data_IF_552997348957
#
_entry.id   IF_552997348957
#
_cell.length_a   1.000
_cell.length_b   1.000
_cell.length_c   1.000
_cell.angle_alpha   90.00
_cell.angle_beta   90.00
_cell.angle_gamma   90.00
#
_symmetry.space_group_name_H-M   'P 1'
#
loop_
_entity.id
_entity.type
_entity.pdbx_description
1 polymer ?
#
# COMPACT_ATOMS: atom_id res chain seq x y z
N UNK A 1 -11.54 -0.85 25.92
CA UNK A 1 -10.28 -0.86 24.77
C UNK A 1 -10.41 -2.05 23.75
N UNK A 2 -10.41 -1.44 22.66
CA UNK A 2 -10.26 -2.68 21.49
C UNK A 2 -9.12 -3.26 21.16
N UNK A 3 -8.40 -4.54 20.85
CA UNK A 3 -7.44 -4.82 20.52
C UNK A 3 -7.14 -4.50 18.56
N UNK A 4 -6.47 -3.79 18.28
CA UNK A 4 -6.48 -3.49 16.99
C UNK A 4 -5.19 -4.05 16.20
N UNK A 5 -5.19 -4.99 15.41
CA UNK A 5 -4.15 -5.85 14.75
C UNK A 5 -3.87 -5.08 13.89
N UNK A 6 -2.39 -4.49 13.39
CA UNK A 6 -1.83 -4.16 11.86
C UNK A 6 -0.85 -4.96 11.47
N UNK A 7 -0.69 -5.93 10.47
CA UNK A 7 -0.07 -6.61 9.89
C UNK A 7 1.01 -5.60 9.24
N UNK A 8 2.30 -5.84 8.72
CA UNK A 8 2.86 -5.07 8.29
C UNK A 8 3.20 -3.60 8.73
N UNK A 9 2.97 -3.12 9.99
CA UNK A 9 2.96 -2.58 10.52
C UNK A 9 4.74 -1.11 10.47
N UNK A 10 5.68 -2.13 10.00
CA UNK A 10 6.72 -1.52 9.81
C UNK A 10 6.86 -1.01 8.31
N UNK A 11 5.76 -1.23 7.80
CA UNK A 11 5.93 -1.10 6.38
C UNK A 11 5.16 0.33 5.51
N UNK A 12 5.01 1.01 4.48
CA UNK A 12 4.84 2.31 4.03
C UNK A 12 3.46 2.59 4.55
N UNK A 13 2.51 1.53 4.11
CA UNK A 13 1.23 1.76 4.40
C UNK A 13 0.62 1.37 5.58
N UNK A 14 1.02 0.89 6.02
CA UNK A 14 0.99 -0.06 7.64
C UNK A 14 1.89 0.78 8.91
N UNK A 15 2.88 1.47 8.22
CA UNK A 15 3.38 2.55 9.02
C UNK A 15 2.68 3.80 9.05
N UNK A 16 1.97 4.47 8.23
CA UNK A 16 1.08 5.48 8.10
C UNK A 16 -0.35 5.54 8.69
N UNK A 17 -0.78 4.15 8.57
CA UNK A 17 -2.04 3.37 9.29
C UNK A 17 -1.47 3.44 10.93
N UNK A 18 -0.39 3.00 11.17
CA UNK A 18 -0.29 3.29 13.32
C UNK A 18 -0.09 4.26 13.46
N UNK A 19 0.33 5.74 12.27
CA UNK A 19 0.15 6.95 13.34
C UNK A 19 -0.70 7.21 13.27
N UNK A 20 -1.95 7.61 11.98
CA UNK A 20 -3.52 8.15 12.20
C UNK A 20 -4.09 7.30 13.39
N UNK A 21 -4.15 5.56 13.66
CA UNK A 21 -4.93 4.86 14.94
C UNK A 21 -3.98 5.37 16.55
N UNK A 22 -2.86 5.51 16.12
CA UNK A 22 -2.33 5.72 17.36
C UNK A 22 -2.73 7.15 18.34
N UNK A 23 -3.71 8.18 17.39
CA UNK A 23 -4.02 9.47 18.02
C UNK A 23 -5.49 8.69 18.62
N UNK A 24 -6.06 7.80 18.57
CA UNK A 24 -7.10 7.30 19.52
C UNK A 24 -7.23 6.28 20.34
N UNK A 25 -7.74 5.69 21.10
CA UNK A 25 -7.65 5.23 22.75
C UNK A 25 -7.53 3.68 22.74
N UNK A 26 -7.43 3.05 21.76
CA UNK A 26 -7.78 1.37 21.33
C UNK A 26 -5.85 0.85 21.18
N UNK A 27 -6.28 -0.38 21.94
CA UNK A 27 -4.73 -1.04 22.21
C UNK A 27 -4.28 -1.45 20.83
N UNK A 28 -2.88 -1.20 20.39
CA UNK A 28 -2.69 -0.80 19.19
C UNK A 28 -1.51 -2.34 19.21
N UNK A 29 -1.79 -3.49 18.29
CA UNK A 29 -0.61 -5.08 17.93
C UNK A 29 -0.06 -4.49 16.81
N UNK A 30 1.36 -4.20 16.79
CA UNK A 30 2.13 -3.94 15.39
C UNK A 30 3.07 -5.30 15.12
N UNK A 31 2.31 -5.75 14.54
CA UNK A 31 3.59 -7.27 13.89
C UNK A 31 4.19 -6.84 12.21
N UNK A 32 5.43 -7.07 12.68
CA UNK A 32 6.83 -6.74 11.77
C UNK A 32 6.93 -7.85 11.18
N UNK A 33 7.95 -8.07 10.14
CA UNK A 33 9.28 -9.48 9.65
C UNK A 33 9.86 -9.65 11.45
N UNK A 34 10.17 -10.97 11.74
CA UNK A 34 11.26 -11.22 12.55
C UNK A 34 12.73 -10.91 11.83
N UNK A 35 13.74 -10.56 13.10
CA UNK A 35 14.56 -10.31 12.71
C UNK A 35 14.90 -8.65 12.51
N UNK A 36 13.75 -8.27 12.14
CA UNK A 36 13.91 -6.52 11.76
C UNK A 36 13.71 -5.86 13.20
N UNK A 37 13.79 -4.63 13.29
CA UNK A 37 13.65 -3.50 14.59
C UNK A 37 12.22 -3.02 14.00
N UNK A 38 11.65 -2.92 15.16
CA UNK A 38 10.53 -1.34 14.88
C UNK A 38 11.20 -0.27 14.70
N UNK A 39 10.85 0.13 13.20
CA UNK A 39 11.15 1.32 12.96
C UNK A 39 10.94 2.66 14.19
N UNK A 40 10.40 2.81 15.27
CA UNK A 40 10.15 3.71 16.30
C UNK A 40 9.30 3.57 17.35
N UNK A 41 9.43 3.95 18.38
CA UNK A 41 8.17 3.87 19.40
C UNK A 41 6.99 4.23 19.12
N UNK A 42 5.77 3.92 19.37
CA UNK A 42 4.55 4.71 18.98
C UNK A 42 3.54 4.58 20.50
N UNK A 43 3.19 5.17 21.03
CA UNK A 43 2.51 5.45 22.20
C UNK A 43 1.30 4.22 22.31
N UNK A 44 1.16 3.57 23.54
CA UNK A 44 0.42 2.65 23.49
C UNK A 44 0.24 1.21 22.16
N UNK A 45 1.42 0.98 22.08
CA UNK A 45 1.80 0.42 20.63
C UNK A 45 2.81 -1.09 21.74
N UNK A 46 2.12 -2.40 20.63
CA UNK A 46 3.04 -3.28 21.42
C UNK A 46 3.56 -3.86 19.55
N UNK A 47 4.87 -4.42 19.85
CA UNK A 47 5.79 -4.56 18.13
C UNK A 47 6.21 -6.28 18.63
N UNK A 48 5.45 -7.17 17.74
CA UNK A 48 5.75 -8.26 17.83
C UNK A 48 6.46 -8.45 16.76
N UNK A 49 7.68 -9.45 16.49
CA UNK A 49 7.76 -10.15 15.10
C UNK A 49 7.43 -11.35 14.70
N UNK A 50 6.32 -11.61 13.93
CA UNK A 50 5.82 -12.58 13.39
C UNK A 50 6.17 -12.90 11.91
N UNK A 51 6.08 -14.08 11.37
CA UNK A 51 6.68 -14.06 10.15
C UNK A 51 4.99 -14.83 9.95
N UNK A 52 4.69 -14.70 8.17
CA UNK A 52 3.06 -14.78 8.19
C UNK A 52 2.76 -16.32 7.89
N UNK A 53 4.16 -17.03 7.80
CA UNK A 53 4.28 -17.89 6.59
C UNK A 53 4.43 -19.60 7.63
N UNK A 54 4.65 -18.58 8.80
CA UNK A 54 4.72 -20.00 10.54
C UNK A 54 3.52 -19.59 10.69
N UNK A 55 2.57 -20.80 10.38
CA UNK A 55 1.11 -20.62 10.56
C UNK A 55 1.12 -21.56 12.51
N UNK A 56 1.47 -21.43 12.98
CA UNK A 56 2.18 -22.22 14.55
C UNK A 56 1.59 -20.58 14.80
N UNK A 57 2.88 -19.97 14.61
CA UNK A 57 2.60 -18.68 15.21
C UNK A 57 2.03 -17.80 15.22
N UNK A 58 1.18 -17.84 14.02
CA UNK A 58 0.20 -16.78 13.56
C UNK A 58 -1.07 -17.62 14.52
N UNK A 59 -1.17 -18.94 14.27
CA UNK A 59 -2.11 -18.97 15.18
C UNK A 59 -2.27 -18.51 17.43
N UNK A 60 -1.26 -18.94 16.90
CA UNK A 60 -1.08 -18.88 18.82
C UNK A 60 -1.10 -17.41 19.32
N UNK A 61 -0.56 -16.46 17.84
CA UNK A 61 -0.57 -14.93 18.51
C UNK A 61 -1.84 -14.36 18.54
N UNK A 62 -2.71 -14.88 17.38
CA UNK A 62 -4.12 -14.33 16.77
C UNK A 62 -5.24 -15.21 18.32
N UNK A 63 -4.61 -16.25 18.58
CA UNK A 63 -5.12 -16.99 20.00
C UNK A 63 -5.27 -16.51 21.49
N UNK A 64 -4.01 -15.81 21.54
CA UNK A 64 -3.76 -14.54 22.66
C UNK A 64 -4.09 -13.54 22.78
N UNK A 65 -4.19 -12.38 21.23
CA UNK A 65 -4.87 -11.25 21.48
C UNK A 65 -6.45 -11.23 20.75
N UNK A 66 -6.90 -12.13 20.63
CA UNK A 66 -8.58 -11.99 20.34
C UNK A 66 -8.76 -10.56 19.13
N UNK A 67 -8.09 -9.89 18.55
CA UNK A 67 -8.07 -8.56 17.50
C UNK A 67 -9.74 -8.45 17.40
N UNK A 68 -10.37 -7.94 17.32
CA UNK A 68 -11.80 -7.21 17.10
C UNK A 68 -11.12 -6.44 15.67
N UNK A 69 -10.34 -6.20 15.87
CA UNK A 69 -9.86 -5.14 14.27
C UNK A 69 -8.91 -5.74 13.76
N UNK A 70 -8.59 -6.11 12.41
CA UNK A 70 -7.17 -6.59 11.89
C UNK A 70 -7.29 -5.39 10.61
N UNK A 71 -5.78 -4.88 10.69
CA UNK A 71 -5.22 -3.95 9.33
C UNK A 71 -3.99 -5.33 8.57
N UNK A 72 -4.36 -5.96 7.59
CA UNK A 72 -3.82 -6.78 7.11
C UNK A 72 -3.63 -6.32 5.80
N UNK A 73 -1.94 -5.27 6.68
CA UNK A 73 -1.12 -4.27 5.12
C UNK A 73 0.07 -5.35 4.96
N UNK A 74 0.67 -6.39 5.88
CA UNK A 74 1.56 -7.66 5.29
C UNK A 74 1.98 -7.71 3.87
N UNK A 75 2.33 -7.40 2.90
CA UNK A 75 2.92 -8.08 1.63
C UNK A 75 3.82 -7.90 1.02
N UNK A 76 3.62 -8.71 -0.32
CA UNK A 76 5.32 -8.28 -1.27
C UNK A 76 4.50 -7.46 -2.37
N UNK A 77 4.85 -6.22 -1.95
CA UNK A 77 3.98 -4.99 -2.79
C UNK A 77 5.23 -4.63 -3.95
N UNK A 78 6.01 -5.26 -4.48
CA UNK A 78 6.69 -4.61 -5.98
C UNK A 78 6.59 -5.67 -6.91
N UNK A 79 5.73 -4.72 -7.87
CA UNK A 79 5.27 -5.48 -9.05
C UNK A 79 6.61 -5.95 -10.29
N UNK A 80 7.45 -5.07 -9.91
CA UNK A 80 8.54 -5.81 -10.55
C UNK A 80 9.39 -6.98 -10.01
N UNK A 81 9.55 -7.23 -8.98
CA UNK A 81 10.19 -8.26 -7.74
C UNK A 81 9.67 -9.62 -8.24
N UNK A 82 8.05 -9.10 -8.12
CA UNK A 82 7.45 -10.39 -8.37
C UNK A 82 7.37 -11.18 -9.66
N UNK A 83 8.38 -10.60 -10.55
CA UNK A 83 8.46 -11.69 -12.12
C UNK A 83 9.65 -12.04 -11.74
N UNK A 84 10.32 -11.67 -11.01
CA UNK A 84 11.33 -12.42 -10.20
C UNK A 84 11.52 -13.64 -9.55
N UNK A 85 10.33 -12.95 -8.44
CA UNK A 85 10.27 -14.24 -7.44
C UNK A 85 8.48 -14.27 -6.91
N UNK A 86 8.13 -14.91 -7.70
CA UNK A 86 6.57 -15.34 -8.26
C UNK A 86 6.39 -15.76 -7.02
N UNK A 87 7.42 -17.18 -6.33
CA UNK A 87 7.08 -17.81 -5.64
C UNK A 87 7.36 -17.76 -4.02
N UNK A 88 7.57 -16.56 -3.63
CA UNK A 88 7.73 -15.61 -2.31
C UNK A 88 6.59 -14.81 -2.45
N UNK A 89 5.88 -14.28 -3.58
CA UNK A 89 5.08 -12.91 -4.00
C UNK A 89 3.62 -13.69 -3.11
N UNK A 90 3.31 -15.13 -3.99
CA UNK A 90 2.58 -16.13 -3.81
C UNK A 90 2.52 -16.53 -1.78
N UNK A 91 3.61 -16.95 -1.38
CA UNK A 91 3.82 -17.60 -0.50
C UNK A 91 3.36 -16.57 0.86
N UNK A 92 3.53 -15.23 0.75
CA UNK A 92 3.33 -13.91 1.59
C UNK A 92 1.80 -13.53 1.23
N UNK A 93 1.58 -13.03 0.14
CA UNK A 93 0.39 -12.49 -0.52
C UNK A 93 -0.92 -13.42 0.16
N UNK A 94 -0.98 -15.08 -0.69
CA UNK A 94 -1.70 -15.90 -0.65
C UNK A 94 -1.58 -16.22 0.86
N UNK A 95 -0.62 -17.11 0.92
CA UNK A 95 -0.73 -18.21 2.04
C UNK A 95 -0.11 -17.65 3.49
N UNK A 96 0.46 -16.67 2.90
CA UNK A 96 0.35 -15.33 4.62
C UNK A 96 -0.76 -15.45 4.77
N UNK A 97 -1.72 -14.43 3.57
CA UNK A 97 -3.02 -13.96 4.12
C UNK A 97 -3.98 -15.24 4.50
N UNK A 98 -3.93 -16.52 4.19
CA UNK A 98 -4.51 -17.71 4.57
C UNK A 98 -4.61 -18.14 6.26
N UNK A 99 -3.53 -18.33 6.55
CA UNK A 99 -2.30 -18.20 7.75
C UNK A 99 -3.62 -17.53 8.70
N UNK A 100 -3.79 -16.54 8.71
CA UNK A 100 -4.11 -14.91 9.28
C UNK A 100 -5.64 -15.18 9.04
N UNK A 101 -6.45 -15.56 8.18
CA UNK A 101 -7.60 -15.59 8.25
C UNK A 101 -8.50 -16.88 8.99
N UNK A 102 -7.89 -17.94 8.80
CA UNK A 102 -7.49 -19.43 9.55
C UNK A 102 -7.53 -19.17 10.98
N UNK A 103 -6.02 -18.32 11.31
CA UNK A 103 -6.25 -18.21 12.81
C UNK A 103 -7.26 -17.56 13.36
N UNK A 104 -7.78 -16.57 12.98
CA UNK A 104 -9.28 -15.22 13.61
C UNK A 104 -10.11 -16.40 13.66
N UNK A 105 -10.54 -17.46 12.44
CA UNK A 105 -12.20 -18.13 11.92
C UNK A 105 -11.96 -18.66 13.06
N UNK A 106 -10.36 -19.57 13.69
CA UNK A 106 -10.76 -20.63 14.79
C UNK A 106 -10.90 -19.68 16.48
N UNK A 107 -10.39 -18.81 16.28
CA UNK A 107 -10.75 -18.36 17.86
C UNK A 107 -12.39 -17.79 18.23
N UNK A 108 -13.45 -17.97 17.43
CA UNK A 108 -14.92 -17.95 17.38
C UNK A 108 -14.96 -16.74 17.75
N UNK A 109 -14.06 -15.73 18.00
CA UNK A 109 -14.27 -14.48 18.33
C UNK A 109 -14.57 -13.18 17.28
N UNK A 110 -15.66 -12.00 17.16
CA UNK A 110 -15.44 -11.71 16.42
C UNK A 110 -14.53 -10.71 15.75
N UNK A 111 -14.44 -10.56 14.40
CA UNK A 111 -12.80 -9.46 14.44
C UNK A 111 -13.29 -9.08 12.68
N UNK A 112 -13.09 -7.66 12.69
CA UNK A 112 -13.29 -6.97 11.48
C UNK A 112 -12.12 -7.50 10.77
N UNK A 113 -12.33 -7.39 9.32
CA UNK A 113 -10.56 -7.54 8.70
C UNK A 113 -10.37 -6.69 7.28
N UNK A 114 -9.37 -5.84 7.43
CA UNK A 114 -9.26 -4.69 6.33
C UNK A 114 -8.24 -5.95 5.63
N UNK A 115 -8.28 -6.59 4.08
CA UNK A 115 -7.38 -6.67 3.19
C UNK A 115 -7.49 -5.75 2.22
N UNK A 116 -6.56 -5.57 1.77
CA UNK A 116 -5.61 -4.18 0.94
C UNK A 116 -5.29 -5.43 -0.71
N UNK A 117 -6.17 -5.12 -1.59
CA UNK A 117 -5.81 -5.91 -2.89
C UNK A 117 -5.27 -4.95 -3.38
N UNK A 118 -5.37 -4.44 -4.83
CA UNK A 118 -4.64 -3.43 -5.50
C UNK A 118 -5.65 -3.34 -6.80
N UNK A 119 -5.41 -2.20 -7.43
CA UNK A 119 -5.98 -2.12 -9.19
C UNK A 119 -5.50 -2.70 -9.57
N UNK A 120 -4.40 -3.42 -9.73
CA UNK A 120 -3.75 -4.46 -10.67
C UNK A 120 -4.14 -5.44 -10.78
N UNK A 121 -5.55 -5.75 -9.87
CA UNK A 121 -6.44 -6.67 -10.34
C UNK A 121 -7.04 -6.43 -11.70
N UNK A 122 -7.40 -5.33 -11.95
CA UNK A 122 -8.32 -5.27 -12.90
C UNK A 122 -7.75 -5.56 -14.61
N UNK A 123 -8.73 -5.74 -15.47
CA UNK A 123 -8.03 -5.61 -16.81
C UNK A 123 -7.51 -4.33 -16.83
N UNK A 124 -6.60 -4.21 -17.81
CA UNK A 124 -6.61 -2.96 -18.35
C UNK A 124 -7.55 -1.85 -19.11
N UNK A 125 -8.32 -1.01 -19.59
CA UNK A 125 -8.99 -0.29 -20.03
C UNK A 125 -8.30 1.41 -20.15
N UNK A 126 -9.20 1.73 -20.90
CA UNK A 126 -8.82 3.54 -21.52
C UNK A 126 -9.87 4.31 -20.66
N UNK A 127 -10.79 3.98 -19.91
CA UNK A 127 -11.36 4.77 -18.88
C UNK A 127 -11.53 4.50 -17.24
N UNK A 128 -12.14 5.22 -16.49
CA UNK A 128 -11.52 4.99 -15.21
C UNK A 128 -12.51 3.52 -14.80
N UNK A 129 -11.57 2.79 -14.18
CA UNK A 129 -12.35 1.69 -13.17
C UNK A 129 -13.15 2.12 -12.51
N UNK A 130 -13.98 1.41 -12.63
CA UNK A 130 -15.14 0.65 -11.52
C UNK A 130 -14.73 -0.31 -10.78
N UNK A 131 -15.47 -0.76 -9.92
CA UNK A 131 -15.03 -1.93 -9.02
C UNK A 131 -16.32 -3.28 -9.99
N UNK A 132 -16.78 -2.88 -10.52
CA UNK A 132 -17.63 -3.62 -11.68
C UNK A 132 -17.09 -4.28 -12.86
N UNK A 133 -15.57 -3.46 -13.22
CA UNK A 133 -14.72 -4.12 -13.89
C UNK A 133 -14.29 -5.29 -14.13
N UNK A 134 -13.52 -6.03 -15.09
CA UNK A 134 -13.20 -7.12 -15.32
C UNK A 134 -11.75 -7.50 -14.58
N UNK A 135 -11.34 -8.60 -13.66
CA UNK A 135 -10.99 -8.81 -12.94
C UNK A 135 -9.87 -9.88 -13.99
N UNK A 136 -8.61 -9.19 -14.43
CA UNK A 136 -7.80 -9.54 -15.32
C UNK A 136 -5.99 -9.10 -15.12
N UNK A 137 -5.86 -9.90 -14.04
CA UNK A 137 -4.35 -9.18 -13.73
C UNK A 137 -3.52 -9.55 -15.04
N UNK A 138 -2.29 -8.72 -14.77
CA UNK A 138 -1.13 -9.13 -16.32
C UNK A 138 0.24 -9.25 -15.67
N UNK A 139 0.13 -9.55 -14.02
CA UNK A 139 1.63 -9.46 -13.36
C UNK A 139 1.23 -10.53 -12.35
N UNK A 140 2.37 -11.25 -11.77
CA UNK A 140 1.91 -11.96 -11.14
C UNK A 140 1.95 -11.63 -10.06
N UNK A 141 2.44 -10.32 -9.05
CA UNK A 141 2.00 -9.57 -8.08
C UNK A 141 0.26 -9.37 -8.20
N UNK A 142 -0.54 -9.25 -9.45
CA UNK A 142 -1.50 -9.13 -9.49
C UNK A 142 -2.61 -9.87 -9.47
N UNK A 143 -1.80 -10.99 -10.03
CA UNK A 143 -2.62 -12.43 -9.53
C UNK A 143 -2.74 -12.71 -8.18
N UNK A 144 -1.41 -12.41 -7.26
CA UNK A 144 -1.08 -12.92 -6.17
C UNK A 144 -2.23 -12.38 -5.52
N UNK A 145 -2.64 -10.36 -6.05
CA UNK A 145 -3.82 -9.99 -4.88
C UNK A 145 -5.05 -10.23 -5.20
N UNK A 146 -4.99 -10.82 -6.57
CA UNK A 146 -7.31 -11.46 -7.14
C UNK A 146 -7.20 -12.30 -6.15
N UNK A 147 -5.65 -13.75 -6.17
CA UNK A 147 -6.21 -14.70 -5.59
C UNK A 147 -6.24 -14.38 -3.52
N UNK A 148 -5.59 -13.51 -3.06
CA UNK A 148 -4.98 -12.74 -1.52
C UNK A 148 -6.71 -12.33 -1.54
N UNK A 149 -7.59 -11.55 -2.58
CA UNK A 149 -9.02 -10.93 -2.82
C UNK A 149 -10.29 -11.91 -2.56
N UNK A 150 -10.04 -13.02 -3.56
CA UNK A 150 -10.72 -14.14 -3.50
C UNK A 150 -10.56 -14.97 -2.33
N UNK A 151 -9.94 -15.15 -1.76
CA UNK A 151 -9.74 -16.04 0.11
C UNK A 151 -10.27 -14.98 0.59
N UNK A 152 -10.12 -13.93 0.88
CA UNK A 152 -10.90 -12.61 1.56
C UNK A 152 -12.41 -12.87 1.77
N UNK A 153 -12.44 -13.02 0.17
CA UNK A 153 -13.99 -13.08 0.20
C UNK A 153 -14.92 -13.74 0.35
N UNK A 154 -14.28 -15.25 0.64
CA UNK A 154 -14.67 -16.69 0.63
C UNK A 154 -14.87 -17.08 2.63
N UNK A 155 -13.84 -16.16 3.61
CA UNK A 155 -14.61 -16.09 5.11
C UNK A 155 -15.44 -15.68 5.26
N UNK A 156 -15.99 -16.39 6.39
CA UNK A 156 -17.30 -16.22 6.90
C UNK A 156 -17.11 -16.87 8.18
N UNK A 157 -18.44 -16.65 9.14
CA UNK A 157 -18.89 -16.87 10.08
C UNK A 157 -18.57 -15.84 10.99
N UNK A 158 -17.45 -15.35 12.31
CA UNK A 158 -17.31 -14.63 13.03
C UNK A 158 -16.62 -13.03 12.39
N UNK A 159 -15.68 -13.51 10.92
CA UNK A 159 -15.00 -13.10 11.07
C UNK A 159 -15.58 -11.97 9.77
N UNK A 160 -16.05 -10.68 9.70
CA UNK A 160 -16.04 -9.80 8.58
C UNK A 160 -14.90 -9.53 7.63
N UNK A 161 -14.69 -9.36 6.71
CA UNK A 161 -13.70 -9.07 5.62
C UNK A 161 -14.55 -8.22 4.85
N UNK A 162 -13.42 -7.04 5.08
CA UNK A 162 -13.69 -5.97 4.09
C UNK A 162 -12.16 -5.82 2.85
N UNK A 163 -12.54 -5.51 1.96
CA UNK A 163 -11.79 -5.15 0.48
C UNK A 163 -11.72 -3.98 0.42
N UNK A 164 -10.16 -3.13 0.17
CA UNK A 164 -10.23 -2.03 -0.93
C UNK A 164 -9.06 -2.32 -2.04
N UNK A 165 -9.24 -1.95 -3.01
CA UNK A 165 -8.36 -2.17 -4.53
C UNK A 165 -7.55 -0.23 -4.25
N UNK A 166 -6.53 -0.17 -3.64
CA UNK A 166 -5.70 0.91 -3.89
C UNK A 166 -5.06 1.36 -5.18
N UNK A 167 -5.53 2.38 -5.67
CA UNK A 167 -4.51 2.71 -7.04
C UNK A 167 -2.67 2.88 -6.00
N UNK A 168 -2.47 3.86 -7.10
CA UNK A 168 -1.16 4.41 -6.72
C UNK A 168 -0.75 5.13 -5.61
N UNK A 169 -0.64 4.86 -4.45
CA UNK A 169 -0.23 5.58 -3.48
C UNK A 169 1.33 5.94 -3.09
N UNK A 170 1.49 7.18 -3.00
CA UNK A 170 2.90 7.65 -2.26
C UNK A 170 2.99 8.79 -1.54
N UNK A 171 4.26 9.09 -1.11
CA UNK A 171 4.41 9.57 0.10
C UNK A 171 5.74 9.73 1.18
N UNK A 172 5.98 10.42 2.26
CA UNK A 172 7.01 9.51 2.80
C UNK A 172 7.29 8.95 3.52
N UNK A 173 8.33 8.36 3.47
CA UNK A 173 8.97 6.94 3.69
C UNK A 173 8.27 6.06 2.73
N UNK A 174 8.06 5.93 1.64
CA UNK A 174 7.96 4.77 1.03
C UNK A 174 9.40 4.65 0.03
N UNK A 175 9.29 3.57 -0.94
CA UNK A 175 10.44 2.95 -1.02
C UNK A 175 11.24 3.57 -2.25
N UNK A 176 12.46 3.86 -2.22
CA UNK A 176 13.03 4.60 -3.38
C UNK A 176 13.03 3.46 -5.05
N UNK A 177 12.35 2.34 -4.62
CA UNK A 177 11.97 1.29 -5.94
C UNK A 177 10.48 2.40 -6.48
N UNK A 178 10.40 2.66 -6.07
CA UNK A 178 8.57 3.26 -6.27
C UNK A 178 8.96 4.85 -7.42
N UNK A 179 8.29 5.29 -8.54
CA UNK A 179 9.02 6.03 -9.53
C UNK A 179 9.17 7.78 -8.23
N UNK A 180 7.82 8.02 -7.80
CA UNK A 180 8.16 9.63 -6.97
C UNK A 180 9.00 9.46 -5.89
N UNK A 181 9.17 8.65 -5.41
CA UNK A 181 10.14 8.41 -4.34
C UNK A 181 11.80 8.37 -4.78
N UNK A 182 11.92 7.04 -5.70
CA UNK A 182 13.02 7.61 -6.33
C UNK A 182 13.47 8.59 -7.29
N UNK A 183 12.71 9.83 -7.60
CA UNK A 183 12.85 10.87 -8.33
C UNK A 183 13.15 11.56 -6.78
N UNK A 184 12.51 11.57 -5.97
CA UNK A 184 12.44 12.80 -4.46
C UNK A 184 13.92 12.13 -4.04
N UNK A 185 14.33 10.93 -3.59
CA UNK A 185 15.75 10.69 -3.37
C UNK A 185 16.51 11.20 -4.01
N UNK A 186 16.60 10.69 -5.44
CA UNK A 186 17.99 11.16 -6.73
C UNK A 186 18.34 12.78 -6.30
N UNK A 187 17.12 13.82 -6.68
CA UNK A 187 17.07 15.12 -5.72
C UNK A 187 17.61 15.43 -4.68
N UNK A 188 17.25 14.80 -3.62
CA UNK A 188 17.76 15.04 -2.57
C UNK A 188 19.33 14.56 -2.08
N UNK A 189 19.48 13.34 -2.76
CA UNK A 189 20.95 13.25 -2.76
C UNK A 189 22.05 13.95 -4.22
N UNK A 190 21.56 14.49 -5.08
CA UNK A 190 22.08 15.30 -6.17
C UNK A 190 22.34 17.02 -5.52
N UNK A 191 21.60 16.82 -4.39
CA UNK A 191 21.35 18.38 -3.70
C UNK A 191 22.78 18.21 -2.74
N UNK A 192 22.49 16.86 -2.43
CA UNK A 192 24.21 16.72 -0.81
C UNK A 192 25.37 16.66 -1.76
N UNK A 193 25.58 16.78 -3.12
CA UNK A 193 26.71 16.35 -3.72
C UNK A 193 27.22 14.87 -4.04
N UNK A 194 26.25 13.80 -3.55
CA UNK A 194 26.26 12.79 -3.29
C UNK A 194 26.43 11.74 -4.68
N UNK A 195 25.86 12.13 -6.03
CA UNK A 195 26.03 11.75 -7.43
C UNK A 195 25.62 13.00 -8.41
N UNK A 196 26.32 12.16 -9.98
CA UNK A 196 25.83 13.06 -10.65
C UNK A 196 24.52 14.03 -10.66
N UNK A 197 24.42 15.16 -11.16
CA UNK A 197 23.33 15.68 -11.41
C UNK A 197 22.27 15.46 -12.57
N UNK A 198 22.09 14.09 -12.90
CA UNK A 198 20.82 13.51 -13.62
C UNK A 198 20.38 12.48 -13.13
N UNK A 199 18.66 12.25 -13.36
CA UNK A 199 17.96 11.40 -13.31
C UNK A 199 18.19 10.49 -14.48
N UNK A 200 18.34 8.84 -14.45
CA UNK A 200 17.91 8.42 -15.27
C UNK A 200 16.47 7.62 -15.70
N UNK A 201 16.16 7.92 -15.99
CA UNK A 201 14.37 7.30 -16.42
C UNK A 201 14.15 6.81 -17.14
N UNK A 202 12.86 5.59 -17.33
CA UNK A 202 12.46 4.73 -18.12
C UNK A 202 11.25 5.42 -18.75
N UNK A 203 9.97 5.25 -18.91
CA UNK A 203 8.89 5.36 -19.53
C UNK A 203 8.20 6.46 -18.82
N UNK A 204 8.17 7.28 -19.21
CA UNK A 204 7.34 9.09 -18.12
C UNK A 204 6.39 8.80 -19.05
N UNK A 205 5.87 8.43 -20.41
CA UNK A 205 4.61 8.25 -20.83
C UNK A 205 3.14 8.00 -19.90
N UNK A 206 3.31 6.99 -18.91
CA UNK A 206 2.40 5.89 -18.16
C UNK A 206 1.36 7.18 -17.20
N UNK A 207 0.40 7.32 -17.23
CA UNK A 207 -0.59 7.67 -16.49
C UNK A 207 -1.01 7.25 -15.52
N UNK A 208 -1.11 7.72 -14.11
CA UNK A 208 -1.07 6.98 -12.87
C UNK A 208 -2.50 7.66 -11.83
N UNK A 209 -3.09 7.24 -11.42
CA UNK A 209 -4.03 7.62 -9.97
C UNK A 209 -2.79 7.53 -9.12
N UNK A 210 -2.84 8.95 -8.80
CA UNK A 210 -2.08 9.17 -7.47
C UNK A 210 -2.68 9.61 -6.19
N UNK A 211 -2.48 8.93 -4.90
CA UNK A 211 -3.16 9.63 -3.78
C UNK A 211 -2.23 9.56 -2.54
N UNK A 212 -2.30 10.55 -1.37
CA UNK A 212 -1.50 10.33 -0.56
C UNK A 212 -1.68 9.20 0.07
N UNK A 213 -0.68 8.56 0.92
CA UNK A 213 -0.96 7.54 1.35
C UNK A 213 -1.25 8.29 2.57
N UNK A 214 -1.38 9.19 3.42
CA UNK A 214 -2.57 9.22 4.16
C UNK A 214 -3.96 9.51 4.16
N UNK A 215 -4.17 9.49 3.00
CA UNK A 215 -5.68 9.72 2.27
C UNK A 215 -5.79 8.27 2.49
N UNK A 216 -5.08 7.71 1.46
CA UNK A 216 -5.10 5.50 1.57
C UNK A 216 -5.72 5.35 2.85
N UNK A 217 -4.57 5.49 3.73
CA UNK A 217 -4.81 4.94 5.10
C UNK A 217 -6.15 5.40 5.88
N UNK A 218 -6.47 6.83 5.60
CA UNK A 218 -8.06 7.27 6.23
C UNK A 218 -8.97 6.43 5.46
N UNK A 219 -8.99 5.95 3.87
CA UNK A 219 -9.95 4.85 3.36
C UNK A 219 -10.18 3.59 3.96
N UNK A 220 -8.56 3.23 4.52
CA UNK A 220 -8.70 2.07 4.99
C UNK A 220 -9.52 1.55 6.53
N UNK A 221 -8.82 2.95 7.11
CA UNK A 221 -10.28 3.14 8.60
C UNK A 221 -11.36 3.06 8.04
N UNK A 222 -11.94 4.04 7.28
CA UNK A 222 -13.37 4.01 6.68
C UNK A 222 -14.01 3.23 6.34
N UNK A 223 -13.09 1.71 5.73
CA UNK A 223 -13.86 0.87 5.24
C UNK A 223 -13.87 -0.16 5.93
N UNK A 224 -13.20 -0.69 7.34
CA UNK A 224 -12.87 -1.25 8.36
C UNK A 224 -14.17 -0.72 8.88
N UNK A 225 -14.45 0.27 9.57
CA UNK A 225 -15.40 0.71 9.92
C UNK A 225 -16.84 0.65 9.97
N UNK A 226 -17.16 1.26 8.33
CA UNK A 226 -18.06 0.95 8.10
C UNK A 226 -18.48 0.43 6.83
N UNK A 227 -17.82 0.30 6.08
CA UNK A 227 -17.85 -0.53 4.56
C UNK A 227 -18.54 -1.87 4.50
N UNK A 228 -19.14 -2.06 3.95
CA UNK A 228 -20.33 -3.05 3.33
C UNK A 228 -19.47 -4.85 3.34
N UNK A 229 -19.64 -5.88 4.15
CA UNK A 229 -19.19 -7.22 4.04
C UNK A 229 -19.03 -7.39 2.27
N UNK A 230 -18.10 -8.01 2.14
CA UNK A 230 -17.20 -8.47 0.82
C UNK A 230 -17.92 -7.63 -0.45
N UNK A 231 -18.23 -5.91 -0.02
CA UNK A 231 -18.07 -5.37 -0.86
C UNK A 231 -16.67 -4.31 -1.04
N UNK A 232 -16.00 -5.07 -2.35
CA UNK A 232 -14.69 -3.87 -2.89
C UNK A 232 -14.94 -2.40 -3.10
N UNK A 233 -13.82 -1.13 -2.35
CA UNK A 233 -13.77 -0.14 -2.75
C UNK A 233 -12.62 0.52 -3.06
N UNK A 234 -12.67 0.83 -4.21
CA UNK A 234 -11.37 1.60 -4.88
C UNK A 234 -11.23 2.81 -3.95
N UNK A 235 -9.89 2.71 -3.94
CA UNK A 235 -9.18 3.57 -2.82
C UNK A 235 -8.06 5.02 -4.36
N UNK A 236 -8.86 6.03 -4.63
CA UNK A 236 -8.07 6.35 -5.56
C UNK A 236 -8.56 7.90 -5.77
N UNK A 237 -7.46 8.87 -6.09
CA UNK A 237 -8.45 10.12 -6.52
C UNK A 237 -9.59 10.25 -8.06
N UNK A 238 -9.40 9.33 -8.74
CA UNK A 238 -10.20 9.47 -10.28
C UNK A 238 -9.68 10.52 -11.33
N UNK A 239 -8.25 10.94 -10.86
CA UNK A 239 -6.95 11.66 -11.62
C UNK A 239 -5.95 10.77 -11.97
N UNK A 240 -5.59 10.96 -13.33
CA UNK A 240 -4.76 10.67 -13.86
C UNK A 240 -3.66 11.52 -14.18
N UNK A 241 -2.25 11.75 -12.85
CA UNK A 241 -1.30 12.26 -13.73
C UNK A 241 -0.32 11.31 -14.29
N UNK A 242 0.46 12.29 -15.47
CA UNK A 242 1.22 11.34 -16.24
C UNK A 242 3.14 11.21 -15.23
N UNK A 243 3.81 10.65 -15.62
CA UNK A 243 4.57 10.25 -14.66
C UNK A 243 6.25 10.98 -14.99
N UNK A 244 5.71 11.98 -16.31
CA UNK A 244 6.42 13.23 -16.88
C UNK A 244 5.86 14.28 -16.27
N UNK A 245 4.69 14.47 -15.69
CA UNK A 245 4.49 15.85 -14.97
C UNK A 245 5.11 15.78 -13.52
N UNK A 246 4.82 14.80 -13.14
CA UNK A 246 5.40 14.15 -11.56
C UNK A 246 6.58 14.58 -11.94
N UNK A 247 7.66 13.97 -12.25
CA UNK A 247 9.05 14.56 -12.20
C UNK A 247 9.51 15.66 -12.63
N UNK A 248 8.75 16.55 -13.58
CA UNK A 248 8.66 17.79 -13.33
C UNK A 248 8.57 18.77 -12.40
N UNK A 249 7.30 18.34 -11.70
CA UNK A 249 6.75 19.17 -10.18
C UNK A 249 8.15 18.92 -9.40
N UNK A 250 8.27 17.60 -9.16
CA UNK A 250 10.00 17.50 -8.46
C UNK A 250 11.02 18.36 -9.01
N UNK A 251 11.33 18.35 -9.83
CA UNK A 251 12.40 19.38 -10.84
C UNK A 251 12.61 20.59 -10.19
N UNK A 252 11.08 20.88 -10.33
CA UNK A 252 10.56 22.73 -10.00
C UNK A 252 10.77 22.85 -8.60
N UNK A 253 10.89 22.07 -7.67
CA UNK A 253 11.09 21.88 -6.47
C UNK A 253 12.82 21.63 -5.83
N UNK A 254 13.46 21.81 -6.94
CA UNK A 254 15.00 20.87 -6.75
C UNK A 254 16.01 22.52 -6.84
N UNK A 255 16.90 22.22 -5.59
CA UNK A 255 17.34 23.80 -5.49
C UNK A 255 19.07 23.98 -6.28
N UNK A 256 18.71 22.85 -7.45
CA UNK A 256 20.28 22.72 -8.03
C UNK A 256 19.81 22.29 -9.76
N UNK A 257 20.51 22.61 -10.60
CA UNK A 257 20.18 21.95 -11.77
C UNK A 257 20.24 20.22 -12.05
N UNK A 258 19.02 19.74 -12.86
CA UNK A 258 18.74 18.36 -12.60
C UNK A 258 18.67 17.46 -14.00
N UNK A 259 19.81 16.99 -14.83
CA UNK A 259 19.24 16.74 -16.06
C UNK A 259 18.53 15.59 -16.02
N UNK A 260 17.84 15.02 -17.05
CA UNK A 260 16.99 14.03 -17.28
C UNK A 260 17.63 13.24 -18.21
N UNK A 261 18.08 11.85 -18.49
CA UNK A 261 18.11 10.98 -19.21
C UNK A 261 17.30 9.96 -19.70
N UNK A 262 16.67 9.56 -20.40
CA UNK A 262 16.05 8.42 -20.74
C UNK A 262 16.57 7.22 -20.57
N UNK A 263 16.55 6.06 -20.10
CA UNK A 263 17.14 4.55 -20.69
C UNK A 263 16.47 3.66 -21.01
N UNK A 264 16.29 3.72 -21.72
CA UNK A 264 15.38 2.18 -22.05
C UNK A 264 15.85 0.73 -21.67
N UNK A 265 16.58 0.66 -20.94
CA UNK A 265 16.73 -0.79 -20.73
C UNK A 265 15.88 -0.60 -18.64
N UNK A 266 15.32 0.93 -18.66
CA UNK A 266 14.21 0.57 -17.72
C UNK A 266 12.49 0.70 -18.27
N UNK A 267 12.46 0.34 -19.25
CA UNK A 267 11.09 0.38 -19.76
C UNK A 267 10.75 -1.39 -19.48
N UNK A 268 9.77 -1.27 -19.08
CA UNK A 268 8.61 -2.27 -18.66
C UNK A 268 8.05 -3.13 -19.75
N UNK A 269 8.04 -4.33 -20.05
CA UNK A 269 7.69 -4.67 -21.11
C UNK A 269 6.02 -4.90 -21.18
N UNK A 270 5.17 -4.96 -20.34
CA UNK A 270 4.04 -4.70 -19.99
C UNK A 270 3.71 -3.43 -19.17
N UNK A 271 3.48 -2.64 -19.30
CA UNK A 271 3.61 -1.26 -18.86
C UNK A 271 1.85 -0.93 -19.26
N UNK A 272 1.51 -0.37 -18.00
CA UNK A 272 -0.06 -0.55 -18.47
C UNK A 272 0.00 1.32 -18.66
N UNK A 273 -0.51 1.99 -19.86
CA UNK A 273 -0.36 3.38 -20.27
C UNK A 273 -1.22 4.13 -19.37
N UNK A 274 -2.23 3.28 -18.88
CA UNK A 274 -3.35 4.51 -17.77
C UNK A 274 -3.85 3.52 -16.93
N UNK A 275 -4.03 3.52 -15.58
CA UNK A 275 -4.04 3.10 -14.65
C UNK A 275 -4.89 4.84 -13.69
N UNK A 276 -6.26 4.87 -13.63
CA UNK A 276 -7.11 5.66 -13.03
C UNK A 276 -8.29 4.82 -12.46
N UNK A 277 -8.74 5.18 -11.32
CA UNK A 277 -10.15 4.68 -11.26
C UNK A 277 -10.68 5.69 -10.61
N UNK A 278 -12.47 5.31 -10.58
CA UNK A 278 -13.65 5.85 -10.13
C UNK A 278 -14.02 5.96 -8.40
N UNK A 279 -13.59 6.66 -7.87
CA UNK A 279 -13.82 6.65 -6.63
C UNK A 279 -15.11 6.76 -5.94
N UNK A 280 -16.09 6.79 -7.14
CA UNK A 280 -17.55 7.42 -6.53
C UNK A 280 -18.10 6.23 -5.37
N UNK A 281 -18.06 5.10 -5.21
CA UNK A 281 -18.50 4.15 -4.88
C UNK A 281 -18.08 4.61 -3.01
N UNK A 282 -16.42 4.68 -3.08
CA UNK A 282 -15.98 5.19 -1.90
C UNK A 282 -16.66 6.05 -1.35
N UNK A 283 -17.24 7.40 -2.27
CA UNK A 283 -17.47 8.49 -1.74
C UNK A 283 -19.08 8.50 -1.04
N UNK A 284 -19.48 7.78 -2.21
CA UNK A 284 -20.98 7.70 -1.88
C UNK A 284 -21.73 7.07 -0.92
N UNK A 285 -20.89 5.64 -0.28
CA UNK A 285 -21.12 5.23 0.76
C UNK A 285 -20.69 5.56 1.99
N UNK A 286 -19.37 6.37 1.75
CA UNK A 286 -18.46 6.21 3.14
C UNK A 286 -18.40 7.67 3.20
N UNK A 287 -18.50 8.72 2.51
CA UNK A 287 -18.04 10.04 2.87
C UNK A 287 -16.61 10.12 1.98
N UNK A 288 -15.59 9.52 2.01
CA UNK A 288 -14.68 9.80 1.89
C UNK A 288 -14.35 10.29 0.27
N UNK A 289 -13.18 11.33 0.31
CA UNK A 289 -12.58 12.03 -0.91
C UNK A 289 -10.74 12.15 -0.36
N UNK A 290 -9.96 11.93 -1.70
CA UNK A 290 -8.78 12.88 -1.60
C UNK A 290 -8.51 13.62 -1.29
N UNK A 291 -7.86 14.14 -0.29
CA UNK A 291 -8.13 15.65 0.49
C UNK A 291 -7.00 16.28 0.71
N UNK A 292 -5.76 15.61 0.02
CA UNK A 292 -4.42 16.32 -0.01
C UNK A 292 -3.72 16.13 -1.15
N UNK A 293 -3.43 17.23 -1.79
CA UNK A 293 -2.68 17.83 -3.07
C UNK A 293 -1.60 17.12 -3.30
N UNK A 294 -1.47 16.84 -4.81
CA UNK A 294 -0.27 15.93 -5.22
C UNK A 294 0.95 16.97 -5.15
N UNK A 295 0.93 18.48 -4.65
CA UNK A 295 2.01 18.82 -4.55
C UNK A 295 2.82 19.24 -3.20
N UNK A 296 1.53 19.19 -1.97
CA UNK A 296 1.59 18.53 -0.80
C UNK A 296 2.78 17.33 -0.26
N UNK A 297 2.34 16.19 -1.07
CA UNK A 297 2.97 15.06 -1.11
C UNK A 297 4.07 15.41 -1.26
N UNK A 298 4.28 15.97 -2.37
CA UNK A 298 5.90 15.84 -3.43
C UNK A 298 6.85 16.72 -2.38
N UNK A 299 6.20 17.93 -1.42
CA UNK A 299 7.13 18.70 -0.72
C UNK A 299 7.55 18.18 0.80
N UNK A 300 6.20 16.92 1.04
CA UNK A 300 6.53 16.12 2.09
C UNK A 300 7.71 14.87 2.25
N UNK A 301 7.52 14.53 0.47
CA UNK A 301 8.18 13.07 0.41
C UNK A 301 9.62 13.59 0.05
N UNK A 302 10.37 14.77 -0.26
CA UNK A 302 10.98 15.55 -0.78
C UNK A 302 11.97 16.16 0.79
N UNK A 303 11.13 16.33 1.29
CA UNK A 303 11.38 16.83 2.88
C UNK A 303 12.15 15.85 3.22
N UNK A 304 11.07 14.67 3.41
CA UNK A 304 11.59 13.42 3.72
C UNK A 304 12.71 13.29 3.56
N UNK A 305 13.19 12.98 2.19
CA UNK A 305 14.29 12.53 1.74
C UNK A 305 15.74 13.74 1.52
N UNK A 306 15.37 14.41 2.07
CA UNK A 306 16.61 15.37 2.40
C UNK A 306 16.77 15.54 3.85
N UNK A 307 15.76 15.31 4.88
CA UNK A 307 16.06 14.48 5.79
C UNK A 307 16.65 13.65 6.26
N UNK A 308 16.90 12.70 5.53
CA UNK A 308 16.99 11.27 5.87
C UNK A 308 18.57 11.23 5.29
N UNK A 309 19.43 10.18 6.41
CA UNK A 309 20.71 10.70 6.55
C UNK A 309 21.38 9.66 5.82
N UNK A 310 20.88 8.46 5.22
CA UNK A 310 21.08 7.28 4.45
C UNK A 310 21.45 7.74 3.35
#
# INVERSE_FOLDING_TARGET
MKTILITGAAGFAGGHLLDLLANGEDDLVAWHRPGGRPPREVPRTTWEGIDLLDRARVADAVARLHPSTVYHCAGAAHVGRSWNDTESTFAVNVRGTHHLLDALQRTSVPARVLVPSSALVYASAAEPLTEAHPLVPNSPYGVSKLAQEMLAQRTNGTVTVAVARPFNHFGPRQDPHFAASGFARRIADIERGRCPPEISVGNLDARRDLTDVRDTVRAYQLIVERGQPGRPYNVCSGRAVQIRDLLDMLLARARVPVAVAIDPSRYRPNDTPLLVGDPSRLRDDLGWEAAIPIEQTLDDLLAFWRSDPR
#
